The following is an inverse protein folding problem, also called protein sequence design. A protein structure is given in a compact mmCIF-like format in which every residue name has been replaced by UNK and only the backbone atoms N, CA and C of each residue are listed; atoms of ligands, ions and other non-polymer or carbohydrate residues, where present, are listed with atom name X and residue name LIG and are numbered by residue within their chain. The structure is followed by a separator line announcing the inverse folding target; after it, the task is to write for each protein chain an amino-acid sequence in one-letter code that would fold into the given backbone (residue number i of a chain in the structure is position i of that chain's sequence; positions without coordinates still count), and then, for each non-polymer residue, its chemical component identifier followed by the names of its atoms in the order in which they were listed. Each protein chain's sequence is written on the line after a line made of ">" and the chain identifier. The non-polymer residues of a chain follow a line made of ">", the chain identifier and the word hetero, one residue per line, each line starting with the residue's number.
data_IF_031124313114
#
_entry.id   IF_031124313114
#
_cell.length_a   1.000
_cell.length_b   1.000
_cell.length_c   1.000
_cell.angle_alpha   90.00
_cell.angle_beta   90.00
_cell.angle_gamma   90.00
#
_symmetry.space_group_name_H-M   'P 1'
#
loop_
_entity.id
_entity.type
_entity.pdbx_description
1 polymer ?
#
# COMPACT_ATOMS: atom_id res chain seq x y z
N UNK A 1 16.96 8.45 -41.82
CA UNK A 1 16.21 7.41 -41.70
C UNK A 1 17.15 6.12 -40.63
N UNK A 2 18.14 6.04 -40.50
CA UNK A 2 18.54 5.33 -39.70
C UNK A 2 19.14 6.07 -38.14
N UNK A 3 19.04 7.15 -37.85
CA UNK A 3 18.92 7.95 -37.17
C UNK A 3 17.56 7.65 -35.93
N UNK A 4 16.26 7.71 -36.89
CA UNK A 4 15.43 7.36 -36.38
C UNK A 4 14.93 5.71 -36.18
N UNK A 5 15.50 5.09 -36.35
CA UNK A 5 15.54 3.78 -36.14
C UNK A 5 15.93 3.16 -34.89
N UNK A 6 17.20 3.95 -34.41
CA UNK A 6 17.89 3.89 -33.44
C UNK A 6 17.34 4.64 -31.91
N UNK A 7 16.19 5.70 -32.38
CA UNK A 7 15.81 6.14 -31.64
C UNK A 7 14.19 5.44 -31.18
N UNK A 8 13.83 5.49 -31.84
CA UNK A 8 12.82 3.93 -31.98
C UNK A 8 13.12 3.81 -31.00
N UNK A 9 14.58 2.50 -31.33
CA UNK A 9 14.78 1.68 -30.59
C UNK A 9 14.77 2.08 -28.45
N UNK A 10 15.29 3.23 -28.56
CA UNK A 10 15.45 3.57 -27.34
C UNK A 10 13.98 3.76 -27.15
N UNK A 11 12.94 4.57 -27.60
CA UNK A 11 11.69 5.17 -26.54
C UNK A 11 11.36 3.33 -26.55
N UNK A 12 11.30 2.82 -27.65
CA UNK A 12 10.13 0.97 -27.05
C UNK A 12 10.70 0.80 -26.14
N UNK A 13 12.39 0.65 -25.76
CA UNK A 13 12.90 -0.24 -24.48
C UNK A 13 13.25 0.40 -23.90
N UNK A 14 12.80 1.85 -23.17
CA UNK A 14 12.54 2.63 -22.49
C UNK A 14 11.01 2.02 -21.40
N UNK A 15 11.40 1.76 -20.10
CA UNK A 15 10.20 1.76 -19.32
C UNK A 15 9.64 3.03 -19.03
N UNK A 16 10.28 4.11 -19.18
CA UNK A 16 9.84 5.15 -18.82
C UNK A 16 8.83 5.95 -19.68
N UNK A 17 9.35 5.60 -21.08
CA UNK A 17 8.44 6.26 -22.53
C UNK A 17 6.98 5.02 -22.64
N UNK A 18 7.52 4.05 -22.23
CA UNK A 18 6.22 2.89 -22.89
C UNK A 18 4.76 3.42 -21.77
N UNK A 19 4.85 3.92 -20.67
CA UNK A 19 3.36 4.70 -19.88
C UNK A 19 3.58 5.87 -19.36
N UNK A 20 3.52 6.95 -20.13
CA UNK A 20 3.40 8.59 -19.81
C UNK A 20 2.21 9.05 -19.67
N UNK A 21 2.15 9.64 -19.20
CA UNK A 21 0.77 10.51 -18.58
C UNK A 21 1.47 11.81 -18.93
N UNK A 22 0.26 12.35 -19.76
CA UNK A 22 0.40 13.69 -19.98
C UNK A 22 -0.60 14.44 -20.26
N UNK A 23 -0.53 15.70 -19.52
CA UNK A 23 -2.01 16.84 -19.49
C UNK A 23 -1.72 18.01 -20.41
N UNK A 24 -2.62 17.99 -21.07
CA UNK A 24 -2.64 19.13 -22.14
C UNK A 24 -4.32 19.21 -23.08
N UNK A 25 -4.23 20.50 -23.58
CA UNK A 25 -5.49 21.04 -24.31
C UNK A 25 -5.27 20.56 -25.52
N UNK A 26 -6.53 19.58 -26.32
CA UNK A 26 -6.71 19.28 -27.44
C UNK A 26 -6.34 19.97 -28.63
N UNK A 27 -5.67 19.41 -30.07
CA UNK A 27 -6.04 21.06 -30.94
C UNK A 27 -6.22 20.15 -31.86
N UNK A 28 -7.08 20.16 -32.83
CA UNK A 28 -6.93 19.51 -34.59
C UNK A 28 -7.34 18.22 -34.55
N UNK A 29 -8.67 17.87 -33.49
CA UNK A 29 -9.11 16.69 -33.23
C UNK A 29 -9.99 15.95 -34.69
N UNK A 30 -9.53 15.13 -35.18
CA UNK A 30 -10.07 14.46 -36.54
C UNK A 30 -10.30 13.21 -35.82
N UNK A 31 -11.43 12.73 -36.83
CA UNK A 31 -11.32 10.87 -36.61
C UNK A 31 -11.49 10.78 -37.94
N UNK A 32 -10.69 10.03 -38.18
CA UNK A 32 -10.31 9.62 -40.01
C UNK A 32 -11.11 8.47 -40.54
N UNK A 33 -12.28 8.35 -41.26
CA UNK A 33 -13.11 7.56 -41.71
C UNK A 33 -12.45 7.16 -43.09
N UNK A 34 -12.36 5.77 -43.14
CA UNK A 34 -12.93 4.86 -42.72
C UNK A 34 -12.43 3.71 -41.22
N UNK A 35 -10.98 4.27 -41.42
CA UNK A 35 -10.02 3.46 -40.08
C UNK A 35 -10.66 3.63 -38.66
N UNK A 36 -11.33 5.00 -38.43
CA UNK A 36 -11.83 5.10 -36.98
C UNK A 36 -10.71 5.42 -36.07
N UNK A 37 -9.11 5.97 -36.46
CA UNK A 37 -8.35 6.18 -35.70
C UNK A 37 -8.47 7.89 -35.70
N UNK A 38 -8.38 8.25 -34.27
CA UNK A 38 -8.63 9.94 -33.90
C UNK A 38 -7.34 10.70 -34.16
N UNK A 39 -6.96 11.36 -34.44
CA UNK A 39 -5.20 12.00 -34.63
C UNK A 39 -5.59 13.67 -34.22
N UNK A 40 -4.80 14.30 -33.12
CA UNK A 40 -4.65 15.11 -32.72
C UNK A 40 -3.75 15.38 -31.99
N UNK A 41 -3.60 16.88 -31.69
CA UNK A 41 -2.28 17.27 -30.70
C UNK A 41 -2.80 17.82 -29.28
N UNK A 42 -1.52 17.41 -28.45
CA UNK A 42 -2.05 17.64 -27.20
C UNK A 42 -0.78 18.96 -27.09
N UNK A 43 -1.59 20.22 -26.84
CA UNK A 43 -0.50 21.17 -26.30
C UNK A 43 -0.46 21.80 -24.65
N UNK A 44 0.44 22.46 -24.74
CA UNK A 44 0.48 22.85 -23.59
C UNK A 44 1.09 24.29 -23.31
N UNK A 45 1.82 25.54 -22.73
CA UNK A 45 2.15 26.69 -23.12
C UNK A 45 3.37 26.73 -23.50
N UNK A 46 4.01 25.84 -23.99
CA UNK A 46 5.60 25.69 -24.13
C UNK A 46 5.76 24.70 -25.29
N UNK A 47 5.09 23.79 -24.97
CA UNK A 47 5.48 22.75 -26.25
C UNK A 47 4.21 21.76 -27.03
N UNK A 48 3.99 21.23 -27.57
CA UNK A 48 2.94 20.24 -28.44
C UNK A 48 3.43 18.87 -28.92
N UNK A 49 2.60 17.83 -28.88
CA UNK A 49 2.77 16.36 -28.82
C UNK A 49 1.61 15.76 -30.17
N UNK A 50 2.26 15.29 -30.92
CA UNK A 50 1.27 14.36 -31.84
C UNK A 50 0.54 13.56 -31.58
N UNK A 51 -0.72 13.09 -31.17
CA UNK A 51 -1.05 12.30 -30.58
C UNK A 51 -1.81 11.24 -31.38
N UNK A 52 -1.80 9.61 -31.37
CA UNK A 52 -2.97 8.95 -32.18
C UNK A 52 -3.98 7.88 -31.43
N UNK A 53 -4.49 7.70 -31.19
CA UNK A 53 -6.22 6.89 -30.95
C UNK A 53 -6.46 5.82 -31.71
N UNK A 54 -5.86 4.68 -31.29
CA UNK A 54 -6.54 3.46 -32.53
C UNK A 54 -7.76 3.51 -32.38
N UNK A 55 -8.49 3.06 -33.09
CA UNK A 55 -10.04 2.54 -33.10
C UNK A 55 -10.55 1.75 -31.96
N UNK A 56 -9.68 0.85 -31.54
CA UNK A 56 -10.06 -0.06 -30.10
C UNK A 56 -10.01 0.92 -28.96
N UNK A 57 -9.34 1.73 -29.04
CA UNK A 57 -9.19 3.08 -27.71
C UNK A 57 -10.06 3.75 -27.76
N UNK A 58 -10.61 4.36 -29.16
CA UNK A 58 -11.61 5.38 -29.55
C UNK A 58 -12.89 4.55 -29.01
N UNK A 59 -13.13 3.42 -29.16
CA UNK A 59 -14.46 2.98 -29.03
C UNK A 59 -14.95 2.79 -27.27
N UNK A 60 -13.38 2.71 -26.79
CA UNK A 60 -13.73 2.49 -25.56
C UNK A 60 -13.76 3.73 -24.21
N UNK A 61 -13.39 4.66 -24.86
CA UNK A 61 -12.53 5.83 -24.36
C UNK A 61 -14.15 6.78 -24.90
N UNK A 62 -14.28 6.73 -26.44
CA UNK A 62 -15.10 7.99 -27.25
C UNK A 62 -14.85 8.69 -27.62
N UNK A 63 -15.53 8.96 -28.46
CA UNK A 63 -15.02 10.26 -29.73
C UNK A 63 -15.35 11.34 -29.81
N UNK A 64 -16.30 12.56 -28.55
CA UNK A 64 -16.98 13.65 -28.34
C UNK A 64 -15.62 14.49 -27.70
N UNK A 65 -14.59 13.85 -28.05
CA UNK A 65 -13.73 15.08 -27.27
C UNK A 65 -13.56 16.95 -28.74
N UNK A 66 -13.39 18.07 -28.19
CA UNK A 66 -13.42 19.09 -29.16
C UNK A 66 -11.45 19.52 -28.99
N UNK A 67 -11.64 20.63 -29.79
CA UNK A 67 -10.56 21.45 -29.79
C UNK A 67 -10.95 22.57 -28.52
N UNK A 68 -9.95 22.32 -27.59
CA UNK A 68 -9.86 22.96 -26.44
C UNK A 68 -9.85 22.44 -25.27
N UNK A 69 -10.25 21.12 -25.53
CA UNK A 69 -10.61 20.53 -24.27
C UNK A 69 -9.33 20.36 -23.11
N UNK A 70 -9.23 20.61 -22.25
CA UNK A 70 -8.18 19.71 -21.37
C UNK A 70 -8.51 18.85 -21.19
N UNK A 71 -7.27 17.60 -21.66
CA UNK A 71 -7.55 16.26 -21.50
C UNK A 71 -5.94 15.79 -20.25
N UNK A 72 -6.20 14.67 -19.87
CA UNK A 72 -5.69 13.78 -19.23
C UNK A 72 -5.28 12.46 -20.08
N UNK A 73 -4.34 12.26 -20.82
CA UNK A 73 -3.64 10.92 -21.41
C UNK A 73 -2.61 10.50 -20.91
N UNK A 74 -3.23 8.90 -20.80
CA UNK A 74 -2.26 7.95 -20.88
C UNK A 74 -1.74 6.88 -21.74
N UNK A 75 -0.26 6.86 -22.08
CA UNK A 75 -0.05 6.60 -23.36
C UNK A 75 1.31 6.11 -23.64
N UNK A 76 1.79 5.55 -24.84
CA UNK A 76 3.30 5.13 -24.92
C UNK A 76 3.48 6.22 -25.69
N UNK A 77 5.03 6.80 -25.78
CA UNK A 77 5.47 7.81 -26.51
C UNK A 77 6.58 6.96 -27.44
N UNK A 78 6.68 7.18 -28.80
CA UNK A 78 7.45 6.49 -29.91
C UNK A 78 7.26 7.74 -30.86
N UNK A 79 8.77 7.32 -32.34
CA UNK A 79 9.15 7.81 -33.18
C UNK A 79 8.45 7.36 -34.27
N UNK A 80 7.80 7.78 -35.14
CA UNK A 80 7.26 7.66 -36.11
C UNK A 80 8.24 7.54 -37.49
N UNK A 81 9.06 6.42 -37.85
CA UNK A 81 10.16 6.43 -38.63
C UNK A 81 9.81 7.21 -39.91
N UNK A 82 8.81 6.86 -40.65
CA UNK A 82 8.59 7.93 -42.12
C UNK A 82 8.89 9.15 -42.33
N UNK A 83 8.37 9.82 -40.79
CA UNK A 83 8.95 11.59 -41.15
C UNK A 83 9.61 12.08 -39.40
N UNK A 84 9.88 10.76 -38.62
CA UNK A 84 10.77 11.49 -37.70
C UNK A 84 10.18 12.14 -36.32
N UNK A 85 8.88 11.73 -36.49
CA UNK A 85 8.14 12.87 -35.60
C UNK A 85 8.44 12.05 -34.17
N UNK A 86 8.22 12.49 -32.87
CA UNK A 86 7.32 12.22 -31.72
C UNK A 86 6.17 12.22 -31.57
N UNK A 87 5.49 10.60 -31.25
CA UNK A 87 4.05 10.96 -30.99
C UNK A 87 3.92 10.06 -29.97
N UNK A 88 2.38 10.44 -29.34
CA UNK A 88 2.20 9.07 -28.16
C UNK A 88 1.11 8.71 -29.11
N UNK A 89 1.16 7.42 -28.40
CA UNK A 89 0.01 5.94 -28.71
C UNK A 89 -0.98 6.61 -27.32
N UNK A 90 -2.19 6.61 -27.73
CA UNK A 90 -3.44 7.05 -26.67
C UNK A 90 -3.40 5.84 -26.77
N UNK A 91 -3.49 5.29 -24.54
CA UNK A 91 -3.74 3.71 -24.32
C UNK A 91 -5.19 4.32 -23.77
N UNK A 92 -5.60 5.78 -22.95
CA UNK A 92 -6.55 6.15 -22.47
C UNK A 92 -6.44 7.41 -22.42
N UNK A 93 -7.76 8.22 -22.16
CA UNK A 93 -7.65 9.70 -22.36
C UNK A 93 -9.20 9.72 -21.66
N UNK A 94 -9.15 10.92 -20.90
CA UNK A 94 -10.12 11.86 -19.53
C UNK A 94 -9.85 13.17 -20.09
N UNK A 95 -11.69 13.50 -20.31
CA UNK A 95 -11.41 15.15 -20.03
C UNK A 95 -11.37 15.34 -18.81
N UNK A 96 -10.30 16.53 -19.06
CA UNK A 96 -9.77 16.93 -17.79
C UNK A 96 -10.82 17.94 -17.23
N UNK A 97 -12.17 17.67 -16.80
CA UNK A 97 -12.56 18.93 -16.30
C UNK A 97 -12.10 19.45 -14.44
N UNK A 98 -10.67 18.82 -14.40
CA UNK A 98 -10.08 18.97 -13.05
C UNK A 98 -9.19 20.14 -12.97
N UNK A 99 -9.10 21.13 -13.77
CA UNK A 99 -7.86 21.91 -13.84
C UNK A 99 -7.45 23.00 -12.24
N UNK A 100 -9.03 23.00 -12.43
CA UNK A 100 -9.34 23.59 -10.85
C UNK A 100 -9.06 22.72 -9.51
N UNK A 101 -9.69 21.54 -9.68
CA UNK A 101 -9.52 20.50 -8.97
C UNK A 101 -8.09 20.12 -8.30
N UNK A 102 -7.22 19.79 -9.22
CA UNK A 102 -5.90 19.61 -9.42
C UNK A 102 -4.94 20.59 -8.46
N UNK A 103 -5.69 21.82 -9.23
CA UNK A 103 -4.41 22.73 -8.56
C UNK A 103 -5.50 23.41 -7.12
N UNK A 104 -6.92 23.24 -6.86
CA UNK A 104 -7.32 23.02 -5.57
C UNK A 104 -5.97 21.52 -4.50
N UNK A 105 -6.35 20.71 -5.10
CA UNK A 105 -5.40 19.62 -4.50
C UNK A 105 -4.25 19.89 -3.73
N UNK A 106 -3.29 20.39 -4.96
CA UNK A 106 -1.60 21.11 -4.97
C UNK A 106 -1.80 22.23 -3.64
N UNK A 107 -2.96 23.41 -3.55
CA UNK A 107 -3.02 24.33 -2.92
C UNK A 107 -3.30 24.02 -1.21
N UNK A 108 -4.32 22.51 -1.05
CA UNK A 108 -4.55 21.95 0.19
C UNK A 108 -2.91 21.28 0.27
N UNK A 109 -2.74 20.31 -0.31
CA UNK A 109 -1.50 19.70 0.30
C UNK A 109 -0.42 20.32 1.04
N UNK A 110 0.26 21.80 -0.24
CA UNK A 110 0.86 22.72 0.51
C UNK A 110 0.68 23.38 1.89
N UNK A 111 -0.42 23.59 2.14
CA UNK A 111 -1.51 23.67 3.36
C UNK A 111 -0.99 23.14 4.73
N UNK A 112 -1.49 21.62 3.85
CA UNK A 112 -1.66 21.02 5.48
C UNK A 112 -0.04 20.47 5.36
N UNK A 113 0.91 20.40 4.32
CA UNK A 113 2.12 19.96 4.70
C UNK A 113 2.86 21.52 5.78
N UNK A 114 2.74 22.46 5.65
CA UNK A 114 2.99 23.24 6.46
C UNK A 114 2.50 23.68 7.83
N UNK A 115 1.30 22.87 7.89
CA UNK A 115 0.35 22.53 9.17
C UNK A 115 1.38 21.59 9.86
N UNK A 116 1.70 20.37 9.30
CA UNK A 116 2.66 19.31 9.90
C UNK A 116 1.98 18.00 9.96
N UNK A 117 0.54 18.34 9.09
CA UNK A 117 -0.51 16.89 8.94
C UNK A 117 0.43 15.56 8.20
N UNK A 118 1.47 15.81 7.88
CA UNK A 118 1.80 14.65 6.69
C UNK A 118 2.98 13.93 7.65
N UNK A 119 3.65 14.45 8.45
CA UNK A 119 4.78 13.70 9.58
C UNK A 119 4.70 12.71 9.77
N UNK A 120 5.61 11.93 9.30
CA UNK A 120 6.02 10.81 9.76
C UNK A 120 6.31 10.91 11.10
N UNK A 121 6.78 11.44 12.31
CA UNK A 121 6.81 10.78 13.30
C UNK A 121 5.58 11.14 14.30
N UNK A 122 4.54 11.40 13.93
CA UNK A 122 3.44 11.40 14.26
C UNK A 122 2.52 10.03 13.79
N UNK A 123 2.88 9.84 13.13
CA UNK A 123 2.84 8.34 12.36
C UNK A 123 1.89 7.28 13.41
N UNK A 124 1.02 6.85 13.69
CA UNK A 124 0.91 5.57 14.54
C UNK A 124 1.42 4.21 13.91
N UNK A 125 1.71 3.42 14.93
CA UNK A 125 2.37 2.11 14.56
C UNK A 125 0.62 1.29 14.38
N UNK A 126 0.66 0.55 13.42
CA UNK A 126 -0.73 -0.94 12.68
C UNK A 126 -0.04 -2.22 14.08
N UNK A 127 -0.98 -2.10 15.00
CA UNK A 127 -1.02 -3.05 15.64
C UNK A 127 -0.30 -4.83 15.20
N UNK A 128 0.69 -5.22 15.26
CA UNK A 128 0.93 -6.73 14.78
C UNK A 128 -0.48 -7.79 15.21
N UNK A 129 -1.28 -7.91 15.82
CA UNK A 129 -2.20 -8.46 16.27
C UNK A 129 -3.34 -7.88 17.25
N UNK A 130 -4.15 -7.45 15.83
CA UNK A 130 -5.75 -6.74 16.38
C UNK A 130 -6.54 -7.72 16.21
N UNK A 131 -7.42 -6.98 17.46
CA UNK A 131 -8.67 -7.81 17.87
C UNK A 131 -9.95 -7.22 16.96
N UNK A 132 -9.61 -6.07 17.40
CA UNK A 132 -11.24 -5.18 16.15
C UNK A 132 -10.67 -4.60 15.44
N UNK A 133 -11.06 -4.27 14.02
CA UNK A 133 -10.72 -3.82 12.77
C UNK A 133 -12.00 -3.06 13.05
N UNK A 134 -11.91 -1.21 12.48
CA UNK A 134 -13.09 -0.73 11.95
C UNK A 134 -12.73 -0.57 10.07
N UNK A 135 -13.93 -0.49 9.79
CA UNK A 135 -13.90 -0.56 8.21
C UNK A 135 -14.90 0.53 8.01
N UNK A 136 -14.26 1.83 7.55
CA UNK A 136 -15.23 3.29 7.13
C UNK A 136 -14.94 2.95 5.76
N UNK A 137 -16.53 2.55 5.20
CA UNK A 137 -16.19 2.23 3.10
C UNK A 137 -18.11 2.09 2.90
N UNK A 138 -18.31 2.40 1.61
CA UNK A 138 -19.28 1.80 1.60
C UNK A 138 -20.09 0.39 2.00
N UNK A 139 -21.32 0.30 2.03
CA UNK A 139 -22.38 -0.96 2.74
C UNK A 139 -21.91 -1.75 1.12
N UNK A 140 -22.18 -1.70 0.23
CA UNK A 140 -21.85 -2.57 -0.78
C UNK A 140 -20.95 -2.49 -1.38
N UNK A 141 -20.50 -3.63 -2.09
CA UNK A 141 -19.51 -3.08 -3.28
C UNK A 141 -18.50 -4.19 -3.14
N UNK A 142 -17.24 -3.97 -4.02
CA UNK A 142 -15.96 -4.84 -4.62
C UNK A 142 -15.22 -4.36 -3.00
N UNK A 143 -14.71 -3.19 -2.76
CA UNK A 143 -14.08 -2.97 -1.79
C UNK A 143 -14.12 -3.74 -0.34
N UNK A 144 -15.30 -3.60 0.67
CA UNK A 144 -16.05 -4.19 1.46
C UNK A 144 -15.64 -5.81 1.35
N UNK A 145 -16.01 -6.27 0.45
CA UNK A 145 -15.80 -7.85 0.16
C UNK A 145 -14.31 -8.17 0.05
N UNK A 146 -13.57 -7.68 -0.64
CA UNK A 146 -12.47 -7.70 -0.65
C UNK A 146 -11.59 -8.12 0.95
N UNK A 147 -11.68 -6.91 1.42
CA UNK A 147 -11.24 -6.42 2.81
C UNK A 147 -11.73 -7.56 3.55
N UNK A 148 -13.13 -7.64 3.65
CA UNK A 148 -13.58 -9.06 4.60
C UNK A 148 -13.50 -10.48 4.24
N UNK A 149 -12.99 -10.60 3.16
CA UNK A 149 -12.50 -12.16 2.58
C UNK A 149 -10.56 -12.36 3.12
N UNK A 150 -9.99 -10.72 2.62
CA UNK A 150 -9.08 -10.66 3.11
C UNK A 150 -8.53 -11.23 4.68
N UNK A 151 -9.35 -10.21 5.34
CA UNK A 151 -9.49 -10.52 7.04
C UNK A 151 -9.35 -11.65 7.13
N UNK A 152 -10.55 -12.40 6.85
CA UNK A 152 -11.01 -13.63 7.33
C UNK A 152 -10.16 -14.69 6.96
N UNK A 153 -9.46 -14.96 5.85
CA UNK A 153 -8.47 -15.64 5.02
C UNK A 153 -7.29 -15.53 6.21
N UNK A 154 -6.65 -14.03 6.13
CA UNK A 154 -5.52 -14.27 6.98
C UNK A 154 -5.40 -14.50 7.86
N UNK A 155 -6.37 -13.93 9.29
CA UNK A 155 -6.39 -13.64 10.51
C UNK A 155 -7.78 -13.80 11.34
N UNK A 156 -8.56 -14.87 11.23
CA UNK A 156 -9.97 -15.28 11.15
C UNK A 156 -10.29 -15.30 12.64
N UNK A 157 -9.54 -14.57 13.44
CA UNK A 157 -9.27 -14.80 15.01
C UNK A 157 -9.47 -12.49 15.70
N UNK A 158 -9.70 -11.70 14.40
CA UNK A 158 -10.19 -10.39 14.31
C UNK A 158 -11.41 -10.45 13.94
N UNK A 159 -12.20 -9.33 14.61
CA UNK A 159 -13.55 -9.01 14.57
C UNK A 159 -13.59 -7.87 13.74
N UNK A 160 -14.59 -7.59 12.72
CA UNK A 160 -14.41 -6.63 11.96
C UNK A 160 -16.06 -6.06 12.35
N UNK A 161 -15.69 -4.58 12.18
CA UNK A 161 -17.39 -3.52 12.59
C UNK A 161 -17.02 -2.70 11.47
N UNK A 162 -18.01 -2.78 10.41
CA UNK A 162 -18.47 -1.50 9.49
C UNK A 162 -18.95 -0.15 9.67
N UNK A 163 -18.32 0.52 9.24
CA UNK A 163 -19.07 2.08 9.52
C UNK A 163 -19.21 2.58 8.33
N UNK A 164 -20.30 2.12 7.91
CA UNK A 164 -21.26 2.04 6.09
C UNK A 164 -21.06 3.87 6.09
N UNK A 165 -20.21 4.15 5.07
CA UNK A 165 -20.82 5.82 4.78
C UNK A 165 -20.41 5.36 3.15
N UNK A 166 -21.18 6.83 2.75
CA UNK A 166 -21.22 7.78 1.53
C UNK A 166 -19.72 7.82 0.93
N UNK A 167 -18.79 7.33 0.01
CA UNK A 167 -17.71 7.11 -0.62
C UNK A 167 -17.30 8.33 -1.88
N UNK A 168 -18.61 8.41 -2.33
CA UNK A 168 -18.23 9.77 -3.52
C UNK A 168 -19.96 10.33 -3.44
N UNK A 169 -19.74 11.39 -3.83
CA UNK A 169 -21.50 12.39 -4.10
C UNK A 169 -21.24 13.34 -3.66
N UNK A 170 -22.78 14.35 -3.47
CA UNK A 170 -22.39 15.35 -2.36
C UNK A 170 -22.81 14.71 -1.08
N UNK A 171 -22.09 15.31 0.10
CA UNK A 171 -22.75 14.85 1.48
C UNK A 171 -21.44 13.82 1.81
N UNK A 172 -20.15 12.91 0.77
CA UNK A 172 -19.75 11.89 1.09
C UNK A 172 -18.50 12.39 2.16
N UNK A 173 -17.93 13.41 1.86
CA UNK A 173 -17.06 14.07 2.82
C UNK A 173 -17.45 14.59 4.53
N UNK A 174 -18.95 14.75 4.16
CA UNK A 174 -19.47 15.05 5.79
C UNK A 174 -19.18 13.59 6.75
N UNK A 175 -19.84 12.43 5.67
CA UNK A 175 -20.38 11.03 5.95
C UNK A 175 -19.33 10.36 6.76
N UNK A 176 -18.15 10.60 5.55
CA UNK A 176 -16.77 10.11 6.07
C UNK A 176 -16.50 10.16 7.31
N UNK A 177 -16.45 11.57 7.39
CA UNK A 177 -15.73 12.51 8.86
C UNK A 177 -16.71 11.87 10.19
N UNK A 178 -18.16 11.93 10.23
CA UNK A 178 -18.89 11.63 10.93
C UNK A 178 -18.81 10.20 11.65
N UNK A 179 -18.03 8.96 9.90
CA UNK A 179 -18.24 7.82 10.58
C UNK A 179 -16.67 7.07 10.98
N UNK A 180 -15.47 8.52 10.82
CA UNK A 180 -14.54 8.23 11.45
C UNK A 180 -14.90 8.62 13.08
N UNK A 181 -15.17 9.77 13.25
CA UNK A 181 -15.29 10.52 14.67
C UNK A 181 -16.51 9.51 15.50
N UNK A 182 -17.48 7.99 14.84
CA UNK A 182 -18.26 7.00 15.29
C UNK A 182 -17.61 6.24 15.93
N UNK A 183 -16.34 5.67 14.92
CA UNK A 183 -15.60 4.43 15.05
C UNK A 183 -14.62 4.92 15.95
N UNK A 184 -14.15 6.25 16.29
CA UNK A 184 -13.57 6.58 17.78
C UNK A 184 -14.39 6.21 19.22
N UNK A 185 -15.28 6.21 19.42
CA UNK A 185 -16.54 5.89 20.27
C UNK A 185 -16.30 4.32 20.70
N UNK A 186 -15.87 3.55 19.68
CA UNK A 186 -15.62 1.89 19.67
C UNK A 186 -14.52 1.50 20.37
N UNK A 187 -14.18 0.23 20.82
CA UNK A 187 -12.90 0.00 21.20
C UNK A 187 -12.25 -0.69 20.20
N UNK A 188 -11.49 -0.39 19.22
CA UNK A 188 -11.02 -0.71 17.36
C UNK A 188 -9.61 -0.70 18.08
N UNK A 189 -8.45 -1.35 17.23
CA UNK A 189 -6.97 -1.55 17.26
C UNK A 189 -7.02 -0.68 15.83
N UNK A 190 -7.22 -0.89 14.93
CA UNK A 190 -7.06 -0.16 13.53
C UNK A 190 -8.20 0.30 12.59
N UNK A 191 -8.14 0.96 11.97
CA UNK A 191 -9.06 1.97 11.49
C UNK A 191 -8.74 1.61 10.15
N UNK A 192 -9.11 1.10 8.94
CA UNK A 192 -9.41 0.82 7.48
C UNK A 192 -10.34 2.12 7.04
N UNK A 193 -9.95 3.13 6.09
CA UNK A 193 -10.94 4.08 5.05
C UNK A 193 -10.43 3.97 3.90
N UNK A 194 -11.62 3.55 3.38
CA UNK A 194 -11.53 3.53 2.10
C UNK A 194 -12.27 2.99 0.72
N UNK A 195 -12.09 3.18 -0.23
CA UNK A 195 -13.56 2.83 -1.20
C UNK A 195 -12.67 1.83 -2.26
N UNK A 196 -13.16 1.57 -3.43
CA UNK A 196 -13.42 0.86 -4.57
C UNK A 196 -12.26 2.09 -5.49
N UNK A 197 -11.99 1.27 -6.34
CA UNK A 197 -11.50 2.60 -7.76
C UNK A 197 -12.42 2.87 -8.04
N UNK A 198 -12.73 4.49 -8.87
CA UNK A 198 -13.37 5.36 -9.36
C UNK A 198 -12.23 6.22 -9.74
N UNK A 199 -13.05 7.23 -10.21
CA UNK A 199 -12.59 8.51 -11.42
C UNK A 199 -11.56 9.52 -10.33
N UNK A 200 -10.80 10.72 -10.83
CA UNK A 200 -10.53 11.86 -9.83
C UNK A 200 -11.32 12.33 -8.45
N UNK A 201 -12.62 12.66 -9.40
CA UNK A 201 -13.98 13.11 -9.28
C UNK A 201 -14.56 12.54 -8.34
N UNK A 202 -14.18 11.17 -8.27
CA UNK A 202 -14.79 10.15 -7.55
C UNK A 202 -14.16 10.05 -6.15
N UNK A 203 -12.83 10.54 -6.23
CA UNK A 203 -12.37 10.02 -5.26
C UNK A 203 -12.01 11.47 -4.19
N UNK A 204 -12.60 12.47 -4.74
CA UNK A 204 -12.13 13.83 -4.10
C UNK A 204 -12.94 14.50 -2.69
N UNK A 205 -13.93 13.68 -2.52
CA UNK A 205 -14.52 13.60 -1.12
C UNK A 205 -13.08 13.05 0.09
N UNK A 206 -12.11 12.66 -0.75
CA UNK A 206 -10.68 12.09 0.39
C UNK A 206 -9.94 13.49 0.31
N UNK A 207 -10.33 14.06 -0.47
CA UNK A 207 -9.00 15.30 -1.06
C UNK A 207 -9.86 16.75 -0.08
N UNK A 208 -10.27 16.30 0.57
CA UNK A 208 -11.14 17.87 1.28
C UNK A 208 -10.63 17.76 2.59
N UNK A 209 -9.86 19.12 3.26
CA UNK A 209 -9.55 19.18 4.44
C UNK A 209 -9.88 18.56 5.61
N UNK A 210 -11.64 18.61 5.84
CA UNK A 210 -12.06 18.18 6.85
C UNK A 210 -12.08 16.94 6.84
N UNK A 211 -11.84 15.81 5.99
CA UNK A 211 -11.16 14.37 5.83
C UNK A 211 -9.86 14.40 6.12
N UNK A 212 -9.31 15.03 5.96
CA UNK A 212 -7.75 15.11 6.10
C UNK A 212 -7.23 15.17 7.67
N UNK A 213 -8.23 16.52 8.30
CA UNK A 213 -8.35 16.65 9.92
C UNK A 213 -8.57 15.78 10.82
N UNK A 214 -10.00 14.61 10.46
CA UNK A 214 -10.60 13.68 11.11
C UNK A 214 -9.98 12.72 10.79
N UNK A 215 -8.72 12.36 9.64
CA UNK A 215 -7.93 11.32 10.03
C UNK A 215 -6.77 11.85 11.44
N UNK A 216 -6.27 12.59 10.78
CA UNK A 216 -4.92 13.28 11.18
C UNK A 216 -5.58 13.27 13.00
N UNK A 217 -6.39 13.94 13.61
CA UNK A 217 -7.28 13.69 14.46
C UNK A 217 -7.87 12.52 15.73
N UNK A 218 -7.59 11.06 14.39
CA UNK A 218 -8.17 10.44 15.06
C UNK A 218 -7.03 9.19 16.03
N UNK A 219 -7.95 9.09 17.15
CA UNK A 219 -6.72 8.58 18.10
C UNK A 219 -6.09 6.84 17.31
N UNK A 220 -7.15 6.12 16.59
CA UNK A 220 -6.68 5.00 15.90
C UNK A 220 -6.35 4.95 14.84
N UNK A 221 -5.24 3.88 14.84
CA UNK A 221 -3.91 3.80 13.75
C UNK A 221 -5.20 3.85 12.66
N UNK A 222 -4.92 4.69 11.75
CA UNK A 222 -5.49 4.61 10.42
C UNK A 222 -4.78 3.88 9.18
N UNK A 223 -5.38 2.86 8.33
CA UNK A 223 -5.16 2.63 7.39
C UNK A 223 -5.58 3.23 5.71
N UNK A 224 -5.43 4.30 5.03
CA UNK A 224 -6.19 4.51 3.97
C UNK A 224 -6.10 3.43 2.45
N UNK A 225 -7.11 3.48 2.30
CA UNK A 225 -7.30 2.37 0.68
C UNK A 225 -8.10 3.01 -0.16
N UNK A 226 -7.54 4.09 -0.21
CA UNK A 226 -8.63 5.25 -1.58
C UNK A 226 -7.85 5.02 -2.64
N UNK A 227 -6.76 5.57 -3.08
CA UNK A 227 -6.02 5.45 -4.11
C UNK A 227 -5.06 4.50 -4.74
N UNK A 228 -5.21 4.31 -6.39
CA UNK A 228 -4.72 3.31 -7.02
C UNK A 228 -2.53 3.65 -6.32
N UNK A 229 -2.02 2.72 -6.96
CA UNK A 229 -0.56 2.54 -6.90
C UNK A 229 -0.36 4.62 -7.43
N UNK A 230 -0.94 4.85 -8.42
CA UNK A 230 -0.35 6.15 -9.03
C UNK A 230 -1.36 7.19 -8.54
N UNK A 231 -2.51 7.13 -7.68
CA UNK A 231 -3.62 8.18 -7.55
C UNK A 231 -3.40 8.75 -5.95
N UNK A 232 -2.74 9.62 -5.25
CA UNK A 232 -2.58 10.02 -4.30
C UNK A 232 -3.52 10.86 -3.56
N UNK A 233 -4.42 10.46 -2.76
CA UNK A 233 -5.23 11.33 -1.94
C UNK A 233 -4.86 12.23 -0.98
N UNK A 234 -5.39 13.01 -0.44
CA UNK A 234 -4.65 13.84 1.03
C UNK A 234 -5.00 13.25 1.74
N UNK A 235 -6.02 12.36 2.06
CA UNK A 235 -6.07 10.98 3.21
C UNK A 235 -4.92 10.21 3.31
N UNK A 236 -4.66 9.46 1.96
CA UNK A 236 -3.70 8.71 1.64
C UNK A 236 -2.47 9.67 2.48
N UNK A 237 -2.00 11.15 2.14
CA UNK A 237 -0.43 11.14 2.85
C UNK A 237 -0.80 11.49 4.47
N UNK A 238 -1.99 11.97 5.01
CA UNK A 238 -2.36 11.94 6.31
C UNK A 238 -2.45 10.57 7.10
N UNK A 239 -2.87 9.67 6.37
CA UNK A 239 -3.21 8.48 7.15
C UNK A 239 -1.90 7.55 8.12
N UNK A 240 -1.71 7.06 8.88
CA UNK A 240 -0.71 6.42 9.40
C UNK A 240 -0.12 5.22 8.55
N UNK A 241 -0.48 4.54 7.60
CA UNK A 241 -0.27 3.89 6.79
C UNK A 241 -1.01 4.07 5.34
N UNK A 242 -0.96 3.88 4.31
CA UNK A 242 -0.80 3.79 2.96
C UNK A 242 -1.35 2.73 2.19
N UNK A 243 -2.25 2.22 1.69
CA UNK A 243 -2.75 1.05 0.59
C UNK A 243 -2.52 1.66 -0.89
N UNK A 244 -2.37 0.75 -1.40
CA UNK A 244 -2.71 1.09 -3.40
C UNK A 244 -3.90 0.38 -3.71
N UNK A 245 -4.63 -0.65 -2.48
CA UNK A 245 -5.74 -1.66 -2.82
C UNK A 245 -6.56 -1.38 -1.62
N UNK A 246 -7.77 -1.96 -1.55
CA UNK A 246 -8.81 -2.42 -0.27
C UNK A 246 -8.17 -3.92 0.36
N UNK A 247 -7.66 -4.89 -0.82
CA UNK A 247 -6.75 -6.15 -0.03
C UNK A 247 -5.14 -5.44 0.53
N UNK A 248 -4.91 -4.73 -0.30
CA UNK A 248 -3.61 -4.30 0.48
C UNK A 248 -3.28 -4.12 1.84
N UNK A 249 -4.54 -3.22 2.01
CA UNK A 249 -5.30 -2.28 3.44
C UNK A 249 -5.27 -3.69 4.80
N UNK A 250 -6.37 -4.46 3.96
CA UNK A 250 -6.68 -5.73 4.71
C UNK A 250 -5.65 -6.39 5.38
N UNK A 251 -4.12 -6.87 4.22
CA UNK A 251 -2.86 -7.48 4.41
C UNK A 251 -2.19 -6.47 5.36
N UNK A 252 -2.10 -5.54 5.32
CA UNK A 252 -1.33 -4.28 6.34
C UNK A 252 -1.80 -4.53 7.69
N UNK A 253 -3.30 -5.05 7.76
CA UNK A 253 -4.06 -4.34 9.20
C UNK A 253 -3.89 -5.63 10.00
N UNK A 254 -3.86 -6.83 9.02
CA UNK A 254 -3.40 -8.43 10.22
C UNK A 254 -2.37 -8.93 9.56
N UNK A 255 -2.01 -9.54 10.47
CA UNK A 255 -0.83 -10.96 9.79
C UNK A 255 -1.40 -12.36 9.43
N UNK A 256 -0.58 -12.90 8.41
CA UNK A 256 -0.77 -13.52 8.52
C UNK A 256 -1.05 -15.01 9.40
N UNK A 257 -2.35 -16.09 10.04
CA UNK A 257 -2.23 -16.65 10.80
C UNK A 257 -1.51 -17.76 10.69
N UNK A 258 -0.86 -18.36 9.05
CA UNK A 258 0.19 -19.46 9.16
C UNK A 258 1.53 -19.47 9.58
N UNK A 259 2.35 -17.89 9.23
CA UNK A 259 3.35 -17.26 9.82
C UNK A 259 3.55 -17.28 11.19
N UNK A 260 2.51 -16.98 11.98
CA UNK A 260 2.48 -16.68 13.19
C UNK A 260 2.55 -18.27 14.18
N UNK A 261 1.39 -18.93 13.02
CA UNK A 261 1.76 -20.55 13.86
C UNK A 261 2.95 -21.00 13.57
N UNK A 262 3.86 -20.91 12.31
CA UNK A 262 4.87 -21.31 12.08
C UNK A 262 5.90 -21.09 13.58
N UNK A 263 5.99 -19.78 13.78
CA UNK A 263 6.53 -18.81 14.70
C UNK A 263 6.34 -18.95 15.97
N UNK A 264 5.68 -19.69 16.33
CA UNK A 264 4.90 -20.31 17.46
C UNK A 264 5.68 -21.76 17.87
N UNK A 265 5.28 -22.38 16.54
CA UNK A 265 5.95 -24.09 16.88
C UNK A 265 7.59 -23.82 16.82
N UNK A 266 8.12 -22.89 16.18
CA UNK A 266 9.83 -22.69 16.09
C UNK A 266 10.24 -22.55 17.73
N UNK A 267 9.41 -21.53 18.54
CA UNK A 267 9.32 -21.15 19.82
C UNK A 267 9.25 -23.00 20.96
N UNK A 268 8.35 -23.69 20.87
CA UNK A 268 8.02 -24.69 21.34
C UNK A 268 9.38 -25.53 21.07
N UNK A 269 9.35 -25.52 20.18
CA UNK A 269 10.47 -26.39 19.41
C UNK A 269 11.97 -26.19 20.37
N UNK A 270 12.43 -24.61 20.19
CA UNK A 270 13.42 -23.80 20.96
C UNK A 270 13.61 -24.20 22.14
N UNK A 271 12.30 -24.17 22.96
CA UNK A 271 12.07 -24.38 24.41
C UNK A 271 12.45 -25.61 24.69
N UNK A 272 11.45 -26.40 24.21
CA UNK A 272 11.56 -28.06 24.24
C UNK A 272 13.07 -28.68 24.43
N UNK A 273 14.32 -28.22 23.32
CA UNK A 273 15.31 -28.58 22.74
C UNK A 273 16.16 -28.07 24.31
N UNK A 274 16.09 -26.61 24.45
CA UNK A 274 16.38 -26.21 25.40
C UNK A 274 16.38 -26.91 27.04
N UNK A 275 14.61 -27.15 27.58
CA UNK A 275 14.86 -28.09 28.69
C UNK A 275 15.54 -29.27 28.73
N UNK A 276 15.47 -29.97 27.35
CA UNK A 276 16.09 -31.23 27.44
C UNK A 276 17.68 -31.36 27.67
N UNK A 277 18.23 -30.59 26.61
CA UNK A 277 19.59 -30.24 26.56
C UNK A 277 19.63 -30.18 28.18
N UNK A 278 19.24 -29.17 29.32
CA UNK A 278 19.69 -28.65 30.06
C UNK A 278 19.32 -30.21 31.14
N UNK A 279 18.03 -31.01 31.24
CA UNK A 279 17.63 -32.30 31.73
C UNK A 279 18.88 -33.13 31.93
N UNK A 280 20.02 -33.80 30.11
CA UNK A 280 20.75 -34.38 30.12
C UNK A 280 21.76 -33.94 30.29
N UNK A 281 22.16 -32.78 30.34
CA UNK A 281 23.36 -32.41 31.61
C UNK A 281 23.33 -32.49 33.00
N UNK A 282 22.15 -32.22 33.11
CA UNK A 282 22.19 -32.73 34.59
C UNK A 282 22.29 -34.07 35.17
N UNK A 283 21.65 -34.55 33.87
CA UNK A 283 21.56 -36.31 34.26
C UNK A 283 23.18 -36.93 34.22
N UNK A 284 23.82 -36.37 32.84
CA UNK A 284 25.33 -36.28 32.90
C UNK A 284 26.41 -35.91 34.19
N UNK A 285 26.14 -35.07 34.82
CA UNK A 285 26.29 -34.23 36.05
C UNK A 285 25.91 -35.50 37.21
N UNK A 286 25.12 -35.98 37.32
CA UNK A 286 24.31 -37.07 38.61
C UNK A 286 25.64 -38.18 37.96
N UNK A 287 25.33 -38.33 37.07
CA UNK A 287 26.15 -39.88 36.81
C UNK A 287 27.41 -39.70 36.80
N UNK A 288 28.22 -38.41 36.68
CA UNK A 288 29.55 -38.29 37.17
C UNK A 288 29.96 -38.32 38.28
N UNK A 289 28.96 -37.71 39.11
CA UNK A 289 29.63 -37.84 40.51
C UNK A 289 29.35 -39.28 41.39
N UNK A 290 28.05 -39.83 40.39
CA UNK A 290 27.94 -40.78 41.00
C UNK A 290 28.90 -41.72 40.84
N UNK A 291 29.71 -42.07 39.42
CA UNK A 291 30.74 -42.79 38.99
C UNK A 291 31.78 -41.81 39.65
N UNK A 292 31.84 -40.73 40.50
CA UNK A 292 33.37 -40.39 41.14
C UNK A 292 34.39 -41.48 41.93
N UNK A 293 35.48 -42.02 42.00
CA UNK A 293 36.01 -42.20 43.44
C UNK A 293 35.81 -42.24 44.14
N UNK A 294 35.60 -40.68 44.78
CA UNK A 294 35.09 -40.37 46.22
C UNK A 294 33.90 -40.88 46.84
N UNK A 295 32.77 -41.02 45.61
CA UNK A 295 31.56 -41.30 45.99
C UNK A 295 31.44 -42.83 45.84
N UNK A 296 32.28 -44.23 44.35
CA UNK A 296 32.22 -45.19 44.74
C UNK A 296 33.47 -45.78 46.06
N UNK A 297 34.65 -44.74 46.59
CA UNK A 297 35.37 -45.64 47.54
C UNK A 297 35.82 -44.93 48.54
N UNK A 298 34.61 -44.45 49.49
CA UNK A 298 35.10 -43.03 49.72
C UNK A 298 36.81 -43.45 51.13
N UNK A 299 36.56 -44.53 51.52
CA UNK A 299 38.18 -44.74 52.17
C UNK A 299 39.43 -44.80 51.54
N UNK A 300 39.10 -44.28 50.27
CA UNK A 300 40.52 -44.20 49.31
C UNK A 300 40.96 -42.99 49.68
N UNK A 301 40.02 -42.14 49.81
CA UNK A 301 40.61 -40.66 50.36
C UNK A 301 40.66 -40.68 51.51
N UNK A 302 40.75 -41.81 52.60
CA UNK A 302 41.06 -41.29 53.70
C UNK A 302 42.50 -41.99 54.00
N UNK A 303 42.51 -43.44 53.12
CA UNK A 303 44.08 -43.63 52.74
C UNK A 303 45.04 -42.67 52.28
N UNK A 304 44.95 -41.83 51.13
CA UNK A 304 45.45 -41.21 50.96
C UNK A 304 45.61 -39.77 51.24
N UNK A 305 44.87 -39.42 52.22
CA UNK A 305 44.98 -37.78 53.43
C UNK A 305 46.10 -38.83 54.41
N UNK A 306 45.83 -40.19 54.38
CA UNK A 306 46.57 -40.93 56.13
C UNK A 306 48.03 -40.95 55.59
N UNK A 307 48.48 -41.41 54.26
CA UNK A 307 49.79 -41.51 53.92
C UNK A 307 50.35 -40.04 53.30
N UNK A 308 49.69 -39.15 52.62
CA UNK A 308 50.19 -37.92 52.81
C UNK A 308 51.05 -37.34 54.51
N UNK A 309 49.83 -37.72 55.03
CA UNK A 309 50.42 -36.72 56.64
C UNK A 309 51.52 -38.20 57.04
N UNK A 310 52.07 -39.24 56.49
CA UNK A 310 52.61 -39.93 56.99
C UNK A 310 54.17 -39.85 56.58
N UNK A 311 54.06 -38.72 54.89
CA UNK A 311 55.33 -38.95 54.08
C UNK A 311 55.75 -37.04 54.78
N UNK A 312 54.68 -36.25 55.72
CA UNK A 312 55.54 -35.28 56.09
C UNK A 312 56.04 -35.12 57.39
N UNK A 313 56.06 -36.31 58.10
CA UNK A 313 57.00 -36.97 59.33
C UNK A 313 58.11 -37.50 58.87
#
# INVERSE_FOLDING_TARGET
>A
RQMCIRDRYKFDNSAFFNRVFIKGEISNFKVQMPSGHCYFTIKDEGSRLSAIMFRGTASRVGTNFKDGDMVNVIGKISVYEPSGNYQIYIESMEQSGSGDLYKKFLELKDKLYKEGLFDESKKKEIPKFPKKIGIVTASTGAAIRDILTTIKRRYPLCETILFPCLVQGVGAKEDIVKNIKLANTYDIDTLIVGRGGGSIEDLWAYNEEIVAKAIYECPIPVISAVGHEIDFTIADYVADKRAATPTAAAEIAVPNIEDVMLTIDSYCNRITNSVNNKIDNYKKEVLKLKNSSVLLNPINMYNIKSQNLNIEK
#
